data_IF_048126014936
#
_entry.id   IF_048126014936
#
_cell.length_a   1.000
_cell.length_b   1.000
_cell.length_c   1.000
_cell.angle_alpha   90.00
_cell.angle_beta   90.00
_cell.angle_gamma   90.00
#
_symmetry.space_group_name_H-M   'P 1'
#
loop_
_entity.id
_entity.type
_entity.pdbx_description
1 polymer ?
#
# COMPACT_ATOMS: atom_id res chain seq x y z
N UNK A 1 -8.13 3.45 -0.88
CA UNK A 1 -7.14 2.87 -0.31
C UNK A 1 -5.56 2.54 -0.07
N UNK A 2 -4.54 3.52 -0.01
CA UNK A 2 -3.13 3.04 0.36
C UNK A 2 -2.76 2.32 1.73
N UNK A 3 -2.36 1.38 1.12
CA UNK A 3 -1.58 -0.19 2.51
C UNK A 3 -0.09 0.64 1.99
N UNK A 4 0.13 1.45 3.04
CA UNK A 4 2.02 1.61 2.85
C UNK A 4 2.60 0.73 4.20
N UNK A 5 3.86 0.45 3.89
CA UNK A 5 4.74 -0.31 5.01
C UNK A 5 5.57 -1.05 3.98
N UNK A 6 6.92 -1.80 5.14
CA UNK A 6 8.03 -2.20 4.84
C UNK A 6 7.46 -3.20 3.64
N UNK A 7 8.45 -3.84 2.93
CA UNK A 7 8.60 -5.00 2.04
C UNK A 7 8.17 -6.18 3.43
N UNK A 8 7.55 -7.32 2.18
CA UNK A 8 7.16 -8.30 3.34
C UNK A 8 6.34 -8.13 4.53
N UNK A 9 5.97 -6.49 4.72
CA UNK A 9 4.75 -6.67 5.92
C UNK A 9 3.50 -6.95 5.59
N UNK A 10 3.24 -7.97 4.51
CA UNK A 10 1.84 -8.34 4.50
C UNK A 10 0.48 -7.35 3.49
N UNK A 11 1.26 -6.11 2.88
CA UNK A 11 0.46 -4.98 2.30
C UNK A 11 -0.75 -6.17 1.13
N UNK A 12 0.41 -6.75 -0.07
CA UNK A 12 -0.60 -7.34 -1.06
C UNK A 12 -1.32 -8.72 -0.71
N UNK A 13 -1.09 -9.58 0.42
CA UNK A 13 -1.95 -9.91 1.64
C UNK A 13 -3.40 -9.76 2.02
N UNK A 14 -2.76 -8.35 2.55
CA UNK A 14 -4.07 -7.75 2.65
C UNK A 14 -4.86 -7.00 1.52
N UNK A 15 -4.20 -6.68 0.96
CA UNK A 15 -5.08 -6.22 -0.32
C UNK A 15 -6.17 -6.87 -1.33
N UNK A 16 -5.42 -8.58 -1.60
CA UNK A 16 -6.55 -9.39 -1.94
C UNK A 16 -7.40 -9.71 -1.34
N UNK A 17 -7.29 -9.72 0.21
CA UNK A 17 -8.59 -10.47 1.00
C UNK A 17 -9.58 -9.41 1.05
N UNK A 18 -9.28 -7.98 1.27
CA UNK A 18 -10.21 -6.90 1.05
C UNK A 18 -10.61 -6.50 0.08
N UNK A 19 -10.19 -6.58 -1.11
CA UNK A 19 -10.65 -7.07 -2.51
C UNK A 19 -11.58 -8.08 -2.54
N UNK A 20 -11.33 -9.29 -2.02
CA UNK A 20 -12.05 -10.57 -2.06
C UNK A 20 -13.40 -10.27 -1.15
N UNK A 21 -13.28 -9.63 0.33
CA UNK A 21 -14.48 -9.13 1.12
C UNK A 21 -15.41 -7.77 0.58
N UNK A 22 -14.83 -6.76 -0.12
CA UNK A 22 -15.44 -5.90 -0.93
C UNK A 22 -16.54 -7.04 -2.01
N UNK A 23 -15.67 -7.31 -3.01
CA UNK A 23 -16.41 -8.18 -4.33
C UNK A 23 -17.58 -8.86 -3.74
N UNK A 24 -17.07 -9.65 -2.76
CA UNK A 24 -18.07 -10.33 -2.06
C UNK A 24 -19.47 -9.71 -1.38
N UNK A 25 -19.54 -8.68 -1.30
CA UNK A 25 -20.51 -7.08 -0.90
C UNK A 25 -20.75 -6.51 -1.85
N UNK A 26 -20.49 -6.92 -3.20
CA UNK A 26 -21.19 -6.16 -4.06
C UNK A 26 -20.12 -4.87 -4.88
N UNK A 27 -19.35 -4.47 -4.15
CA UNK A 27 -18.61 -3.63 -4.44
C UNK A 27 -17.59 -4.10 -5.88
N UNK A 28 -17.59 -3.14 -6.95
CA UNK A 28 -16.45 -3.20 -7.76
C UNK A 28 -15.22 -2.68 -7.43
N UNK A 29 -14.06 -3.05 -7.30
CA UNK A 29 -12.67 -2.75 -6.94
C UNK A 29 -11.83 -2.48 -8.64
N UNK A 30 -10.72 -2.40 -7.47
CA UNK A 30 -9.49 -2.10 -8.72
C UNK A 30 -8.33 -2.62 -7.48
N UNK A 31 -7.25 -3.19 -7.81
CA UNK A 31 -5.93 -3.40 -7.17
C UNK A 31 -4.91 -3.21 -7.69
N UNK A 32 -4.21 -2.24 -7.29
CA UNK A 32 -3.20 -1.72 -7.77
C UNK A 32 -1.77 -1.93 -6.90
N UNK A 33 -1.35 -3.37 -7.18
CA UNK A 33 -0.02 -4.01 -6.82
C UNK A 33 1.27 -3.12 -6.86
N UNK A 34 2.42 -2.97 -6.52
CA UNK A 34 3.61 -2.85 -6.63
C UNK A 34 4.57 -3.61 -7.93
N UNK A 35 3.82 -5.35 -7.74
CA UNK A 35 4.34 -5.74 -9.00
C UNK A 35 3.33 -5.23 -10.18
N UNK A 36 2.16 -5.68 -9.81
CA UNK A 36 0.85 -5.87 -11.03
C UNK A 36 1.65 -4.02 -12.02
N UNK A 37 1.91 -2.80 -11.69
CA UNK A 37 2.22 -1.68 -11.84
C UNK A 37 3.68 -1.92 -12.49
N UNK A 38 4.15 -2.13 -12.35
CA UNK A 38 5.93 -2.41 -12.39
C UNK A 38 5.95 -3.24 -14.25
N UNK A 39 4.49 -4.13 -14.29
CA UNK A 39 4.80 -4.71 -15.21
C UNK A 39 4.22 -4.13 -16.60
N UNK A 40 3.62 -3.18 -16.26
CA UNK A 40 2.56 -2.12 -17.14
C UNK A 40 2.65 -0.38 -17.22
N UNK A 41 1.99 0.20 -16.13
CA UNK A 41 2.07 1.37 -16.15
C UNK A 41 3.11 2.08 -15.91
N UNK A 42 3.84 1.33 -15.14
CA UNK A 42 5.14 1.43 -14.07
C UNK A 42 6.47 1.35 -14.58
N UNK A 43 6.43 0.08 -15.99
CA UNK A 43 7.16 -0.58 -15.95
C UNK A 43 8.72 -0.02 -16.81
N UNK A 44 8.80 1.37 -16.95
CA UNK A 44 9.71 2.49 -17.49
C UNK A 44 10.89 2.65 -15.88
N UNK A 45 9.63 2.28 -14.90
CA UNK A 45 10.57 3.04 -13.68
C UNK A 45 11.52 2.05 -12.59
N UNK A 46 12.58 2.14 -12.02
CA UNK A 46 13.08 1.85 -11.66
C UNK A 46 13.21 1.83 -10.03
N UNK A 47 13.92 1.85 -9.06
CA UNK A 47 13.52 1.74 -7.64
C UNK A 47 13.89 3.07 -6.73
N UNK A 48 14.79 3.86 -7.59
CA UNK A 48 15.47 5.24 -6.91
C UNK A 48 14.38 5.48 -5.90
N UNK A 49 14.26 6.49 -4.67
CA UNK A 49 13.46 7.22 -4.79
C UNK A 49 12.34 7.97 -5.62
N UNK A 50 13.01 8.81 -6.86
CA UNK A 50 12.27 9.66 -7.43
C UNK A 50 11.70 8.22 -8.59
N UNK A 51 11.95 7.61 -9.05
CA UNK A 51 11.02 6.22 -9.26
C UNK A 51 9.85 5.70 -8.62
N UNK A 52 10.03 5.85 -7.13
CA UNK A 52 9.25 5.36 -6.21
C UNK A 52 8.09 6.62 -5.94
N UNK A 53 8.43 7.43 -6.00
CA UNK A 53 7.64 8.88 -6.74
C UNK A 53 7.11 9.07 -7.28
N UNK A 54 7.46 8.68 -8.25
CA UNK A 54 6.57 8.74 -10.44
C UNK A 54 5.45 7.28 -9.89
N UNK A 55 5.88 6.53 -9.45
CA UNK A 55 4.85 4.76 -9.57
C UNK A 55 3.75 5.53 -8.43
N UNK A 56 4.14 5.61 -7.62
CA UNK A 56 2.81 6.68 -6.24
C UNK A 56 2.28 7.40 -6.91
N UNK A 57 2.74 8.97 -7.66
CA UNK A 57 2.11 9.56 -8.89
C UNK A 57 1.09 8.95 -9.67
N UNK A 58 1.42 8.09 -10.43
CA UNK A 58 0.96 7.31 -11.27
C UNK A 58 -0.12 6.08 -10.77
N UNK A 59 0.16 5.66 -9.77
CA UNK A 59 -0.83 5.00 -9.37
C UNK A 59 -2.49 5.86 -9.00
N UNK A 60 -1.63 7.10 -7.82
CA UNK A 60 -2.79 7.99 -7.84
C UNK A 60 -3.66 8.46 -8.74
N UNK A 61 -3.56 8.59 -9.33
CA UNK A 61 -3.93 9.28 -10.87
C UNK A 61 -5.37 8.28 -11.56
N UNK A 62 -4.59 7.00 -11.61
CA UNK A 62 -5.28 5.67 -12.22
C UNK A 62 -6.19 5.26 -10.45
N UNK A 63 -5.90 5.75 -9.52
CA UNK A 63 -6.51 5.35 -8.48
C UNK A 63 -8.06 6.45 -8.74
N UNK A 64 -7.85 7.28 -8.89
CA UNK A 64 -8.75 8.57 -9.04
C UNK A 64 -9.39 8.37 -10.28
N UNK A 65 -9.17 8.20 -11.38
CA UNK A 65 -10.03 7.58 -12.30
C UNK A 65 -11.09 6.55 -12.48
N UNK A 66 -10.78 5.51 -11.21
CA UNK A 66 -11.25 4.71 -10.71
C UNK A 66 -12.68 4.84 -10.10
N UNK A 67 -12.35 6.10 -9.21
CA UNK A 67 -13.24 6.44 -8.22
C UNK A 67 -13.97 7.03 -8.19
N UNK A 68 -13.43 7.59 -9.76
CA UNK A 68 -14.74 8.54 -10.75
C UNK A 68 -15.71 7.96 -11.66
N UNK A 69 -15.12 6.60 -11.47
CA UNK A 69 -16.39 5.05 -12.46
C UNK A 69 -16.68 4.60 -10.98
N UNK A 70 -16.81 5.32 -9.99
CA UNK A 70 -17.43 4.56 -8.59
C UNK A 70 -16.62 2.74 -8.43
N UNK A 71 -15.39 2.37 -8.47
CA UNK A 71 -14.91 1.60 -8.23
C UNK A 71 -14.23 2.25 -6.71
N UNK A 72 -13.42 1.34 -6.08
CA UNK A 72 -12.77 1.30 -5.31
C UNK A 72 -11.14 1.33 -5.75
N UNK A 73 -10.80 1.77 -4.83
CA UNK A 73 -9.06 1.08 -5.55
C UNK A 73 -7.94 1.17 -4.55
N UNK A 74 -7.35 0.32 -4.39
CA UNK A 74 -6.85 -0.52 -3.13
C UNK A 74 -5.37 -0.51 -3.91
N UNK A 75 -4.57 -0.04 -3.37
CA UNK A 75 -3.33 0.38 -3.82
C UNK A 75 -2.22 -0.08 -2.59
N UNK A 76 -1.48 -1.09 -2.83
CA UNK A 76 -0.53 -1.56 -2.40
C UNK A 76 1.47 -1.94 -2.11
N UNK A 77 1.65 -0.41 -1.67
CA UNK A 77 2.96 0.20 -1.74
C UNK A 77 3.73 0.52 -1.06
N UNK A 78 5.16 0.75 -1.20
CA UNK A 78 6.27 0.63 0.28
C UNK A 78 6.11 2.14 0.85
N UNK A 79 5.86 2.78 -0.26
CA UNK A 79 5.70 4.11 -0.91
C UNK A 79 6.33 5.02 1.19
N UNK A 80 7.54 4.29 0.71
CA UNK A 80 8.42 5.41 2.36
C UNK A 80 8.05 6.36 2.30
N UNK A 81 8.00 7.60 1.71
CA UNK A 81 8.62 9.03 1.87
C UNK A 81 6.93 9.57 2.29
N UNK A 82 7.05 9.99 3.12
CA UNK A 82 5.84 11.25 3.53
C UNK A 82 5.60 12.23 2.65
N UNK A 83 5.47 13.28 2.28
CA UNK A 83 5.87 14.08 1.11
C UNK A 83 4.98 13.67 -0.05
N UNK A 84 5.42 12.10 -0.94
CA UNK A 84 4.70 11.53 -1.62
C UNK A 84 3.49 11.04 -1.23
N UNK A 85 3.10 10.32 -0.18
CA UNK A 85 1.92 10.29 0.15
C UNK A 85 0.88 11.13 0.65
N UNK A 86 1.40 12.24 1.21
CA UNK A 86 0.54 13.78 1.20
C UNK A 86 0.31 14.25 -0.29
N UNK A 87 0.73 14.32 -1.65
CA UNK A 87 0.58 14.45 -3.15
C UNK A 87 -0.30 13.89 -3.35
N UNK A 88 -0.13 11.97 -3.31
CA UNK A 88 -1.00 11.31 -3.57
C UNK A 88 -2.79 11.36 -3.08
N UNK A 89 -2.50 12.15 -1.87
CA UNK A 89 -3.98 12.14 -0.53
C UNK A 89 -4.09 13.71 -0.87
N UNK A 90 -3.53 14.78 -1.75
CA UNK A 90 -4.12 15.62 -2.50
C UNK A 90 -4.50 15.73 -3.57
N UNK A 91 -4.27 14.65 -4.00
CA UNK A 91 -4.22 14.91 -5.64
C UNK A 91 -5.63 13.76 -5.86
N UNK A 92 -6.10 12.51 -4.74
CA UNK A 92 -7.42 12.27 -4.93
C UNK A 92 -8.44 12.57 -3.99
N UNK A 93 -8.25 13.86 -3.02
CA UNK A 93 -8.93 14.05 -2.21
C UNK A 93 -9.29 13.55 -0.51
N UNK A 94 -9.01 14.45 0.10
CA UNK A 94 -8.99 13.87 1.55
C UNK A 94 -10.27 13.16 2.25
N UNK A 95 -11.25 13.63 1.95
CA UNK A 95 -12.68 12.51 1.75
C UNK A 95 -12.50 11.25 1.20
N UNK A 96 -11.95 10.85 0.27
CA UNK A 96 -11.72 9.98 -0.97
C UNK A 96 -10.61 9.13 -0.29
N UNK A 97 -9.52 9.65 0.33
CA UNK A 97 -8.33 8.82 0.34
C UNK A 97 -8.37 7.90 2.13
N UNK A 98 -7.83 7.25 2.14
CA UNK A 98 -7.90 6.19 3.70
C UNK A 98 -6.27 5.82 3.05
N UNK A 99 -5.57 5.91 4.19
CA UNK A 99 -4.09 5.59 4.77
C UNK A 99 -4.44 4.68 5.80
N UNK A 100 -3.79 3.20 5.01
CA UNK A 100 -3.50 2.19 6.33
C UNK A 100 -2.05 1.82 6.38
N UNK A 101 -1.66 2.16 7.52
CA UNK A 101 -0.11 1.92 7.79
C UNK A 101 0.10 0.27 7.96
N UNK A 102 0.91 -0.67 7.37
CA UNK A 102 1.11 -2.21 8.21
C UNK A 102 2.52 -1.78 8.42
N UNK A 103 1.96 -1.74 10.31
CA UNK A 103 3.55 -1.99 10.71
C UNK A 103 4.12 -2.84 11.30
N UNK A 104 4.20 -3.88 10.69
CA UNK A 104 4.99 -4.73 10.52
C UNK A 104 6.62 -4.68 11.32
N UNK A 105 7.21 -5.44 12.30
CA UNK A 105 8.16 -5.39 12.81
C UNK A 105 9.21 -5.75 11.55
N UNK A 106 10.06 -4.91 11.66
CA UNK A 106 11.26 -5.56 10.60
C UNK A 106 11.66 -6.50 10.36
N UNK A 107 12.39 -7.06 11.30
CA UNK A 107 12.88 -8.40 11.88
C UNK A 107 11.92 -10.01 11.67
N UNK A 108 10.04 -9.37 11.30
CA UNK A 108 9.61 -10.19 11.07
C UNK A 108 9.25 -10.36 9.43
N UNK A 109 9.62 -9.03 8.80
CA UNK A 109 9.73 -8.76 7.05
C UNK A 109 10.64 -9.36 6.88
N UNK A 110 11.93 -9.66 7.49
CA UNK A 110 13.05 -9.92 6.70
C UNK A 110 13.13 -11.60 7.16
N UNK A 111 11.75 -12.27 7.95
CA UNK A 111 11.82 -13.88 8.08
C UNK A 111 10.81 -14.12 6.90
N UNK A 112 9.76 -13.53 6.46
CA UNK A 112 9.14 -13.44 5.24
C UNK A 112 9.47 -13.20 3.99
N UNK A 113 10.73 -12.76 4.02
CA UNK A 113 11.12 -12.33 2.73
C UNK A 113 11.79 -13.39 1.83
N UNK A 114 10.82 -14.04 1.01
CA UNK A 114 10.77 -15.40 0.08
C UNK A 114 11.74 -14.91 -0.98
N UNK A 115 12.02 -14.06 -1.55
CA UNK A 115 12.43 -13.00 -2.49
C UNK A 115 14.28 -12.85 -2.32
N UNK A 116 14.60 -12.84 -1.09
CA UNK A 116 16.12 -12.16 -0.60
C UNK A 116 16.50 -10.95 -0.65
N UNK A 117 15.40 -10.24 -0.94
CA UNK A 117 15.96 -8.54 -1.09
C UNK A 117 16.59 -7.85 -0.14
N UNK A 118 15.93 -8.26 1.20
CA UNK A 118 16.60 -7.87 2.57
C UNK A 118 17.79 -8.11 2.52
N UNK A 119 18.65 -9.62 2.40
CA UNK A 119 19.87 -10.01 2.10
C UNK A 119 21.14 -9.18 1.24
N UNK A 120 19.91 -8.89 -0.19
CA UNK A 120 20.73 -8.07 -1.07
C UNK A 120 21.19 -6.68 -0.84
N UNK A 121 20.22 -6.19 0.05
CA UNK A 121 20.00 -4.71 0.11
C UNK A 121 21.04 -4.70 1.85
N UNK A 122 21.49 -5.77 2.29
CA UNK A 122 22.11 -5.58 3.50
C UNK A 122 23.60 -5.86 2.67
N UNK A 123 23.76 -6.38 1.47
CA UNK A 123 25.20 -6.70 0.93
C UNK A 123 25.47 -5.32 -0.08
N UNK A 124 24.56 -4.79 -0.03
CA UNK A 124 24.63 -3.80 -0.56
C UNK A 124 24.43 -3.47 -2.45
N UNK A 125 24.24 -4.55 -2.89
CA UNK A 125 23.68 -5.31 -3.51
C UNK A 125 21.92 -3.99 -4.68
N UNK A 126 21.05 -3.61 -3.32
CA UNK A 126 20.17 -2.94 -3.59
C UNK A 126 20.17 -1.53 -3.11
N UNK A 127 20.07 -0.16 -3.74
CA UNK A 127 20.61 0.43 -3.25
C UNK A 127 19.18 1.42 -2.54
N UNK A 128 19.22 2.24 -2.00
CA UNK A 128 17.73 3.17 -1.30
C UNK A 128 17.00 2.37 -0.54
N UNK A 129 16.96 0.84 -0.25
CA UNK A 129 15.84 -0.03 0.49
C UNK A 129 15.49 0.48 1.59
N UNK A 130 14.57 0.66 1.55
CA UNK A 130 13.35 1.23 2.81
C UNK A 130 13.60 0.53 3.78
N UNK A 131 13.95 0.80 5.24
CA UNK A 131 14.47 -0.05 6.51
C UNK A 131 15.86 -0.51 6.69
N UNK A 132 16.63 -0.81 5.14
CA UNK A 132 17.87 -1.02 5.69
C UNK A 132 18.57 0.11 4.96
N UNK A 133 19.03 0.45 3.94
CA UNK A 133 19.84 1.79 3.33
C UNK A 133 18.93 2.63 3.02
N UNK A 134 17.97 3.28 3.16
CA UNK A 134 17.32 4.45 3.42
C UNK A 134 16.36 4.23 4.18
N UNK A 135 15.77 4.91 4.67
CA UNK A 135 14.59 5.50 5.60
C UNK A 135 12.90 5.66 5.37
N UNK A 136 12.48 4.61 5.70
CA UNK A 136 11.04 4.21 6.06
C UNK A 136 10.49 5.50 7.04
N UNK A 137 9.76 6.48 6.11
CA UNK A 137 8.85 7.57 6.98
C UNK A 137 7.75 6.93 7.83
N UNK A 138 7.66 6.80 8.88
CA UNK A 138 6.07 6.58 9.17
C UNK A 138 5.52 7.43 8.94
N UNK A 139 3.98 6.97 8.56
CA UNK A 139 2.65 8.00 8.97
C UNK A 139 2.58 8.86 10.17
N UNK A 140 2.49 9.46 9.98
CA UNK A 140 1.67 9.91 11.60
C UNK A 140 -0.15 10.70 11.63
N UNK A 141 -0.29 10.76 10.17
CA UNK A 141 -1.74 10.88 10.41
C UNK A 141 -2.48 9.93 9.12
N UNK A 142 -2.06 8.59 9.72
CA UNK A 142 -2.42 7.37 9.12
C UNK A 142 -4.31 7.46 9.59
N UNK A 143 -5.08 6.90 8.48
CA UNK A 143 -6.37 6.70 9.07
C UNK A 143 -6.85 5.61 10.02
N UNK A 144 -5.90 4.15 9.95
CA UNK A 144 -5.16 2.64 10.58
C UNK A 144 -3.84 2.41 10.56
N UNK A 145 -3.70 1.90 11.77
CA UNK A 145 -2.38 0.89 12.14
C UNK A 145 -2.82 -0.51 12.24
N UNK A 146 -1.66 -0.94 11.27
CA UNK A 146 -2.29 -2.65 11.57
C UNK A 146 -0.81 -3.39 11.70
N UNK A 147 -0.29 -4.35 12.79
CA UNK A 147 0.52 -5.15 12.99
C UNK A 147 0.38 -6.77 12.18
N UNK A 148 0.91 -6.83 11.19
CA UNK A 148 0.75 -8.52 10.67
C UNK A 148 1.55 -8.96 12.08
N UNK A 149 2.37 -8.78 12.50
CA UNK A 149 3.42 -9.74 13.17
C UNK A 149 2.07 -10.56 14.54
N UNK A 150 1.17 -9.62 15.16
CA UNK A 150 0.10 -9.83 16.30
C UNK A 150 -1.65 -10.26 15.73
N UNK A 151 -1.73 -9.69 14.45
CA UNK A 151 -3.08 -9.58 13.83
C UNK A 151 -3.07 -10.48 12.64
N UNK A 152 -4.17 -11.75 12.63
CA UNK A 152 -4.05 -12.33 11.30
C UNK A 152 -4.48 -11.26 10.30
N UNK A 153 -4.60 -12.12 8.89
CA UNK A 153 -4.95 -11.06 7.52
C UNK A 153 -6.97 -11.08 8.06
N UNK A 154 -7.32 -11.92 8.03
CA UNK A 154 -9.05 -11.43 8.24
C UNK A 154 -9.21 -10.64 9.49
N UNK A 155 -8.30 -10.31 10.61
CA UNK A 155 -8.65 -9.44 11.52
C UNK A 155 -8.17 -8.10 10.64
N UNK A 156 -7.16 -8.01 10.20
CA UNK A 156 -6.96 -6.90 9.15
C UNK A 156 -7.84 -6.14 8.12
N UNK A 157 -8.03 -7.50 7.61
CA UNK A 157 -9.58 -6.65 6.50
C UNK A 157 -10.42 -6.43 6.95
N UNK A 158 -10.86 -7.01 8.12
CA UNK A 158 -12.41 -6.55 8.78
C UNK A 158 -12.31 -4.98 9.68
N UNK A 159 -10.44 -5.20 9.97
CA UNK A 159 -10.20 -3.52 10.38
C UNK A 159 -10.71 -2.45 9.20
N UNK A 160 -10.47 -3.04 8.24
CA UNK A 160 -10.08 -1.66 7.15
C UNK A 160 -11.55 -1.40 6.33
N UNK A 161 -12.03 -2.88 6.18
CA UNK A 161 -13.81 -2.87 5.95
C UNK A 161 -14.83 -2.20 7.14
N UNK A 162 -14.53 -2.51 7.94
CA UNK A 162 -14.98 -1.50 9.07
C UNK A 162 -14.97 0.19 9.12
N UNK A 163 -13.56 0.53 8.59
CA UNK A 163 -13.01 1.72 8.67
C UNK A 163 -13.93 2.38 6.95
N UNK A 164 -14.02 1.58 6.68
CA UNK A 164 -14.78 2.14 5.40
C UNK A 164 -16.01 2.13 5.44
N UNK A 165 -16.88 0.85 5.74
CA UNK A 165 -18.29 1.32 6.49
C UNK A 165 -18.41 2.60 7.11
N UNK A 166 -17.82 3.37 8.01
CA UNK A 166 -17.83 4.32 9.19
C UNK A 166 -17.59 5.69 8.09
N UNK A 167 -16.75 5.59 7.45
CA UNK A 167 -16.81 6.47 6.59
C UNK A 167 -17.72 6.90 5.54
N UNK A 168 -18.73 5.62 4.96
CA UNK A 168 -20.00 5.39 4.26
C UNK A 168 -19.22 5.44 2.83
N UNK A 169 -18.25 5.11 2.59
CA UNK A 169 -18.00 4.77 1.59
C UNK A 169 -18.41 3.48 0.95
N UNK A 170 -18.54 2.41 1.66
CA UNK A 170 -19.81 1.52 1.49
C UNK A 170 -21.02 1.72 1.74
N UNK A 171 -22.02 2.12 0.64
CA UNK A 171 -22.87 2.36 0.51
C UNK A 171 -23.81 1.12 -0.36
N UNK A 172 -24.55 0.46 0.73
CA UNK A 172 -25.43 -0.84 0.33
C UNK A 172 -26.28 0.00 -0.85
#
# INVERSE_FOLDING_TARGET
VLLTGLTAAGKSTIAAGLERRLFDRGHATIRLDGENVRLGISRDLGFSAPDRSENLRRVAEVALLANRQGLIAIAALVAPEANVRTRARELIGDHRFVEVFVDTPIGVCRQRDSSGQYEAADRGEIEDYPGVSSTYEQPTDMDLRLDTSVQDIDECVDAIFTLLEDRGVLRG
#
